data_IF_838622213922
#
_entry.id   IF_838622213922
#
_cell.length_a   1.000
_cell.length_b   1.000
_cell.length_c   1.000
_cell.angle_alpha   90.00
_cell.angle_beta   90.00
_cell.angle_gamma   90.00
#
_symmetry.space_group_name_H-M   'P 1'
#
loop_
_entity.id
_entity.type
_entity.pdbx_description
1 polymer ?
#
# COMPACT_ATOMS: atom_id res chain seq x y z
N UNK A 1 0.16 37.73 30.15
CA UNK A 1 -0.15 37.92 28.58
C UNK A 1 -0.98 36.81 28.10
N UNK A 2 -2.15 36.97 27.99
CA UNK A 2 -2.99 35.82 27.78
C UNK A 2 -3.32 35.46 26.30
N UNK A 3 -2.92 34.67 25.70
CA UNK A 3 -3.28 33.89 23.87
C UNK A 3 -4.00 33.28 24.17
N UNK A 4 -5.50 33.93 24.19
CA UNK A 4 -6.38 32.77 23.56
C UNK A 4 -6.08 32.36 22.00
N UNK A 5 -5.98 31.34 21.89
CA UNK A 5 -5.80 30.69 20.52
C UNK A 5 -7.44 30.65 19.84
N UNK A 6 -8.01 31.15 19.21
CA UNK A 6 -9.28 31.11 18.50
C UNK A 6 -9.47 29.70 18.03
N UNK A 7 -10.29 28.80 18.64
CA UNK A 7 -10.79 27.66 17.96
C UNK A 7 -11.40 28.41 16.51
N UNK A 8 -10.92 27.74 15.58
CA UNK A 8 -11.87 28.06 14.24
C UNK A 8 -11.87 26.13 13.64
N UNK A 9 -13.52 26.31 13.82
CA UNK A 9 -13.73 24.88 13.64
C UNK A 9 -13.70 24.46 12.10
N UNK A 10 -12.73 24.13 11.47
CA UNK A 10 -13.06 23.41 9.29
C UNK A 10 -14.39 22.83 9.72
N UNK A 11 -15.28 23.96 8.73
CA UNK A 11 -16.45 23.38 7.90
C UNK A 11 -17.66 23.84 7.83
N UNK A 12 -17.78 24.96 9.15
CA UNK A 12 -19.47 25.28 9.70
C UNK A 12 -19.35 26.52 9.81
N UNK A 13 -19.03 27.61 9.23
CA UNK A 13 -19.77 28.84 9.32
C UNK A 13 -20.87 29.07 8.31
N UNK A 14 -22.06 29.76 9.16
CA UNK A 14 -23.20 29.95 8.97
C UNK A 14 -23.42 30.03 7.97
N UNK A 15 -24.72 29.25 6.92
CA UNK A 15 -25.62 29.92 5.76
C UNK A 15 -24.98 29.16 4.73
N UNK A 16 -23.64 28.30 4.23
CA UNK A 16 -23.06 27.77 3.29
C UNK A 16 -23.92 26.20 3.30
N UNK A 17 -24.53 26.10 2.33
CA UNK A 17 -24.67 24.54 1.37
C UNK A 17 -23.82 24.22 0.70
N UNK A 18 -22.77 23.17 1.60
CA UNK A 18 -22.29 22.14 0.35
C UNK A 18 -21.07 23.35 -0.28
N UNK A 19 -20.41 23.93 0.42
CA UNK A 19 -19.54 25.39 -0.43
C UNK A 19 -19.11 25.88 -1.74
N UNK A 20 -20.95 25.44 -2.74
CA UNK A 20 -21.21 26.14 -4.07
C UNK A 20 -21.53 27.61 -3.61
N UNK A 21 -21.05 28.52 -3.45
CA UNK A 21 -20.94 29.51 -3.75
C UNK A 21 -21.21 29.77 -5.08
N UNK A 22 -22.61 30.07 -5.62
CA UNK A 22 -22.96 30.48 -6.98
C UNK A 22 -22.27 31.93 -7.01
N UNK A 23 -20.97 32.34 -7.16
CA UNK A 23 -20.18 33.64 -7.78
C UNK A 23 -20.44 33.22 -8.66
N UNK A 24 -20.24 34.15 -9.92
CA UNK A 24 -20.77 34.41 -11.42
C UNK A 24 -18.62 34.87 -11.02
N UNK A 25 -17.96 34.44 -10.78
CA UNK A 25 -16.47 34.78 -11.15
C UNK A 25 -16.47 34.33 -12.99
N UNK A 26 -16.42 35.45 -13.72
CA UNK A 26 -15.47 35.47 -14.27
C UNK A 26 -13.94 34.74 -14.28
N UNK A 27 -13.66 33.88 -14.11
CA UNK A 27 -12.42 32.79 -14.15
C UNK A 27 -11.91 32.94 -15.83
N UNK A 28 -11.15 34.01 -15.99
CA UNK A 28 -10.64 33.89 -17.02
C UNK A 28 -10.04 32.37 -16.72
N UNK A 29 -9.83 31.24 -17.30
CA UNK A 29 -8.94 30.20 -17.45
C UNK A 29 -8.21 30.61 -17.82
N UNK A 30 -7.26 30.59 -16.78
CA UNK A 30 -5.92 30.70 -16.79
C UNK A 30 -5.01 29.27 -17.68
N UNK A 31 -4.51 29.24 -18.84
CA UNK A 31 -4.53 27.49 -19.25
C UNK A 31 -3.54 27.07 -17.92
N UNK A 32 -4.20 25.61 -17.74
CA UNK A 32 -3.30 24.67 -16.67
C UNK A 32 -1.80 24.97 -16.78
N UNK A 33 -1.23 25.31 -15.64
CA UNK A 33 0.38 25.88 -16.08
C UNK A 33 0.58 24.11 -16.58
N UNK A 34 1.24 23.71 -17.52
CA UNK A 34 1.75 22.62 -17.32
C UNK A 34 2.48 22.45 -16.62
N UNK A 35 2.27 21.03 -15.59
CA UNK A 35 3.41 20.56 -14.97
C UNK A 35 4.02 19.68 -15.77
N UNK A 36 5.20 19.83 -15.83
CA UNK A 36 6.25 18.67 -16.44
C UNK A 36 6.36 17.81 -16.08
N UNK A 37 5.93 17.00 -15.51
CA UNK A 37 6.38 15.53 -14.78
C UNK A 37 7.24 15.12 -15.57
N UNK A 38 8.79 15.42 -15.15
CA UNK A 38 9.94 14.52 -15.84
C UNK A 38 10.42 13.14 -15.19
N UNK A 39 9.63 12.48 -15.71
CA UNK A 39 10.06 11.19 -15.09
C UNK A 39 11.28 10.93 -15.54
N UNK A 40 12.57 11.29 -14.47
CA UNK A 40 13.78 10.69 -14.97
C UNK A 40 13.89 9.14 -15.53
N UNK A 41 14.41 8.92 -16.78
CA UNK A 41 14.78 7.32 -17.12
C UNK A 41 15.78 6.97 -16.78
N UNK A 42 15.83 6.20 -16.11
CA UNK A 42 17.02 5.45 -15.53
C UNK A 42 17.82 5.32 -15.79
N UNK A 43 19.05 5.90 -15.33
CA UNK A 43 20.26 6.79 -15.57
C UNK A 43 20.82 5.10 -16.14
N UNK A 44 21.98 4.44 -17.29
CA UNK A 44 22.38 3.48 -18.05
C UNK A 44 23.48 2.83 -16.64
N UNK A 45 23.90 3.75 -16.21
CA UNK A 45 24.93 4.02 -15.07
C UNK A 45 24.30 2.91 -13.93
N UNK A 46 23.42 3.36 -13.10
CA UNK A 46 22.38 2.86 -12.27
C UNK A 46 21.93 1.62 -12.41
N UNK A 47 21.38 1.32 -13.61
CA UNK A 47 20.93 -0.29 -14.51
C UNK A 47 21.96 -0.93 -14.31
N UNK A 48 22.97 -0.78 -14.54
CA UNK A 48 24.47 -1.58 -14.98
C UNK A 48 25.19 -2.12 -13.79
N UNK A 49 25.00 -1.11 -12.56
CA UNK A 49 26.01 -0.65 -11.05
C UNK A 49 24.76 -1.58 -10.24
N UNK A 50 23.70 -2.02 -10.34
CA UNK A 50 22.28 -2.74 -10.24
C UNK A 50 22.44 -4.40 -10.55
N UNK A 51 22.75 -4.68 -12.02
CA UNK A 51 22.95 -5.78 -12.45
C UNK A 51 24.36 -6.20 -12.12
N UNK A 52 25.47 -5.62 -11.86
CA UNK A 52 26.83 -5.61 -11.43
C UNK A 52 26.83 -6.21 -9.95
N UNK A 53 25.84 -5.73 -8.79
CA UNK A 53 25.67 -6.05 -7.61
C UNK A 53 25.11 -7.05 -7.53
N UNK A 54 23.71 -7.38 -8.54
CA UNK A 54 22.89 -8.91 -8.18
C UNK A 54 23.79 -10.31 -8.93
N UNK A 55 25.18 -9.55 -9.85
CA UNK A 55 25.96 -11.04 -10.26
C UNK A 55 26.91 -10.97 -9.45
N UNK A 56 27.46 -10.41 -8.59
CA UNK A 56 28.50 -10.59 -7.49
C UNK A 56 27.79 -11.18 -6.38
N UNK A 57 26.65 -10.72 -5.94
CA UNK A 57 25.79 -11.19 -4.95
C UNK A 57 25.74 -12.83 -5.30
N UNK A 58 25.05 -12.89 -6.22
CA UNK A 58 24.79 -14.55 -6.87
C UNK A 58 25.90 -15.12 -7.17
N UNK A 59 27.34 -14.80 -7.65
CA UNK A 59 28.36 -15.14 -7.54
C UNK A 59 28.91 -16.15 -6.12
N UNK A 60 28.99 -14.89 -5.06
CA UNK A 60 29.35 -14.93 -3.96
C UNK A 60 28.60 -16.37 -2.83
N UNK A 61 26.83 -16.18 -3.46
CA UNK A 61 26.37 -17.31 -3.08
C UNK A 61 26.04 -18.63 -3.44
N UNK A 62 26.53 -18.85 -4.58
CA UNK A 62 27.35 -20.38 -5.49
C UNK A 62 28.69 -20.92 -4.55
N UNK A 63 29.35 -19.86 -4.27
CA UNK A 63 31.19 -20.43 -3.80
C UNK A 63 30.66 -20.57 -2.56
N UNK A 64 29.68 -19.99 -1.70
CA UNK A 64 29.25 -20.30 -0.08
C UNK A 64 28.51 -21.49 -0.01
N UNK A 65 27.32 -22.00 -1.04
CA UNK A 65 26.57 -23.27 -1.42
C UNK A 65 27.66 -24.07 -1.80
N UNK A 66 28.96 -24.00 -2.52
CA UNK A 66 29.99 -24.62 -3.09
C UNK A 66 30.40 -25.13 -1.55
N UNK A 67 30.76 -24.00 -1.12
CA UNK A 67 31.78 -24.04 0.65
C UNK A 67 31.35 -25.18 1.18
N UNK A 68 29.65 -25.08 1.01
CA UNK A 68 28.82 -25.75 2.39
C UNK A 68 28.89 -27.07 1.76
N UNK A 69 29.34 -27.91 0.67
CA UNK A 69 29.08 -28.97 0.17
C UNK A 69 29.79 -29.62 0.22
N UNK A 70 31.07 -28.90 0.64
CA UNK A 70 32.46 -29.80 1.10
C UNK A 70 32.66 -29.63 2.46
N UNK A 71 31.39 -29.51 3.15
CA UNK A 71 31.31 -29.86 4.84
C UNK A 71 31.77 -28.48 5.53
N UNK A 72 32.22 -27.49 4.98
CA UNK A 72 32.55 -26.31 5.52
C UNK A 72 31.37 -25.11 6.25
N UNK A 73 30.76 -24.82 7.49
CA UNK A 73 30.18 -24.00 7.73
C UNK A 73 28.39 -24.89 7.76
N UNK A 74 27.81 -23.79 8.25
CA UNK A 74 26.56 -24.74 8.64
C UNK A 74 25.37 -24.76 7.86
N UNK A 75 24.83 -26.20 8.36
CA UNK A 75 23.69 -26.23 6.96
C UNK A 75 22.54 -25.55 7.46
N UNK A 76 21.93 -24.96 7.39
CA UNK A 76 20.88 -24.16 7.23
C UNK A 76 19.23 -24.70 6.53
N UNK A 77 19.23 -25.54 5.78
CA UNK A 77 18.32 -26.30 4.75
C UNK A 77 18.04 -27.01 5.22
N UNK A 78 16.50 -27.24 5.64
CA UNK A 78 15.80 -28.06 5.74
C UNK A 78 15.14 -28.76 4.35
N UNK A 79 16.08 -30.04 4.19
CA UNK A 79 15.65 -30.64 3.08
C UNK A 79 14.16 -31.78 3.15
N UNK A 80 13.45 -31.65 1.90
CA UNK A 80 12.27 -32.07 2.23
C UNK A 80 12.28 -33.89 2.40
N UNK A 81 12.20 -34.67 3.63
CA UNK A 81 12.29 -35.71 3.67
C UNK A 81 11.01 -36.36 3.12
N UNK A 82 10.91 -37.66 2.67
CA UNK A 82 9.95 -38.69 2.29
C UNK A 82 8.61 -38.06 1.43
N UNK A 83 8.81 -37.91 0.43
CA UNK A 83 7.69 -36.81 0.01
C UNK A 83 8.21 -37.39 -1.83
N UNK A 84 7.94 -38.73 -1.88
CA UNK A 84 7.81 -39.76 -2.98
C UNK A 84 6.84 -39.34 -3.95
N UNK A 85 6.81 -38.65 -4.97
CA UNK A 85 5.23 -38.76 -5.74
C UNK A 85 5.39 -37.25 -5.62
N UNK A 86 5.83 -36.43 -4.86
CA UNK A 86 5.54 -34.96 -5.07
C UNK A 86 5.97 -33.93 -5.55
N UNK A 87 5.47 -32.92 -6.04
CA UNK A 87 6.14 -31.23 -6.40
C UNK A 87 7.13 -30.86 -5.73
N UNK A 88 8.71 -30.73 -5.35
CA UNK A 88 9.41 -29.89 -4.78
C UNK A 88 8.58 -28.94 -4.18
N UNK A 89 8.47 -28.42 -2.77
CA UNK A 89 7.57 -27.30 -2.20
C UNK A 89 8.42 -26.08 -2.72
N UNK A 90 10.06 -26.20 -3.05
CA UNK A 90 10.44 -25.04 -3.42
C UNK A 90 10.91 -24.80 -4.83
N UNK A 91 11.28 -24.05 -5.16
CA UNK A 91 12.09 -23.87 -6.25
C UNK A 91 13.55 -23.95 -5.97
N UNK A 92 14.58 -24.63 -7.04
CA UNK A 92 15.98 -24.20 -6.73
C UNK A 92 16.37 -22.81 -6.79
N UNK A 93 15.84 -22.09 -7.64
CA UNK A 93 16.33 -20.18 -7.48
C UNK A 93 15.87 -19.19 -6.04
N UNK A 94 14.02 -20.15 -5.94
CA UNK A 94 13.74 -19.42 -4.43
C UNK A 94 14.95 -19.95 -3.07
N UNK A 95 15.24 -21.21 -3.20
CA UNK A 95 15.11 -21.32 -2.00
C UNK A 95 17.19 -21.05 -1.95
N UNK A 96 17.78 -21.16 -3.35
CA UNK A 96 19.02 -20.25 -3.34
C UNK A 96 18.83 -18.78 -2.84
N UNK A 97 18.37 -17.81 -3.23
CA UNK A 97 17.57 -16.36 -3.03
C UNK A 97 17.45 -16.20 -1.81
N UNK A 98 16.47 -16.81 -1.15
CA UNK A 98 16.23 -16.61 0.43
C UNK A 98 17.63 -17.21 1.43
N UNK A 99 18.30 -18.18 0.76
CA UNK A 99 19.45 -18.95 2.27
C UNK A 99 20.59 -17.71 1.91
N UNK A 100 20.52 -16.96 0.56
CA UNK A 100 21.95 -16.27 0.25
C UNK A 100 21.97 -15.25 0.21
N UNK A 101 20.90 -14.20 -0.07
CA UNK A 101 20.75 -12.84 -0.22
C UNK A 101 19.74 -12.19 0.75
N UNK A 102 18.30 -13.06 0.66
CA UNK A 102 17.79 -12.44 1.16
C UNK A 102 17.42 -12.55 2.63
N UNK A 103 17.94 -13.12 3.23
CA UNK A 103 18.06 -13.34 4.81
C UNK A 103 19.48 -12.15 5.63
N UNK A 104 19.99 -11.87 4.65
CA UNK A 104 21.17 -11.03 4.92
C UNK A 104 20.63 -9.20 4.95
N UNK A 105 19.48 -8.96 4.08
CA UNK A 105 18.73 -7.70 2.97
C UNK A 105 18.09 -7.23 4.60
N UNK A 106 17.27 -8.43 5.13
CA UNK A 106 15.84 -8.67 5.21
C UNK A 106 16.11 -7.64 6.95
N UNK A 107 17.76 -7.71 7.41
CA UNK A 107 17.46 -6.79 8.70
C UNK A 107 16.82 -5.61 8.72
N UNK A 108 17.31 -4.79 7.23
CA UNK A 108 17.10 -3.47 7.29
C UNK A 108 15.40 -3.33 7.01
N UNK A 109 15.24 -4.36 5.59
CA UNK A 109 14.00 -4.51 5.10
C UNK A 109 12.66 -4.63 5.62
N UNK A 110 12.64 -5.48 6.99
CA UNK A 110 11.47 -6.04 7.31
C UNK A 110 11.53 -5.40 8.81
N UNK A 111 12.14 -4.17 9.32
CA UNK A 111 11.60 -3.56 10.00
C UNK A 111 9.84 -3.83 10.67
N UNK A 112 9.27 -3.97 11.96
CA UNK A 112 8.73 -3.28 12.57
C UNK A 112 7.68 -2.60 12.91
N UNK A 113 7.32 -2.02 11.63
CA UNK A 113 6.25 -0.72 12.76
C UNK A 113 5.31 -1.10 13.74
N UNK A 114 5.71 -0.03 15.05
CA UNK A 114 4.66 -0.62 16.04
C UNK A 114 3.86 1.12 15.92
N UNK A 115 2.65 1.05 16.42
CA UNK A 115 2.15 2.05 16.72
C UNK A 115 1.18 2.63 15.75
N UNK A 116 0.88 4.11 15.74
CA UNK A 116 0.08 4.51 14.42
C UNK A 116 1.21 5.05 13.49
N UNK A 117 0.73 5.27 12.42
CA UNK A 117 1.09 5.67 11.00
C UNK A 117 0.72 7.51 11.10
N UNK A 118 1.72 7.62 12.27
CA UNK A 118 2.13 9.44 12.44
C UNK A 118 3.30 9.84 11.86
N UNK A 119 3.40 11.34 12.16
CA UNK A 119 4.52 11.93 12.00
C UNK A 119 5.71 10.98 12.61
N UNK A 120 5.58 10.44 13.44
CA UNK A 120 6.73 9.64 14.25
C UNK A 120 6.04 8.64 14.50
N UNK A 121 6.82 7.68 14.44
CA UNK A 121 6.31 6.19 14.13
C UNK A 121 7.38 5.05 15.05
N UNK A 122 7.00 4.14 15.64
CA UNK A 122 8.18 3.42 17.05
C UNK A 122 8.29 2.06 15.90
N UNK A 123 9.95 1.82 15.98
CA UNK A 123 10.33 0.48 14.86
C UNK A 123 10.97 -0.66 16.30
N UNK A 124 10.62 -1.40 16.09
CA UNK A 124 10.94 -2.97 17.08
C UNK A 124 12.23 -3.10 16.11
N UNK A 125 13.09 -3.39 16.72
CA UNK A 125 14.55 -3.76 16.09
C UNK A 125 14.64 -5.44 16.55
N UNK A 126 14.20 -6.41 15.08
CA UNK A 126 14.68 -7.51 15.36
C UNK A 126 16.75 -7.71 15.52
N UNK A 127 16.74 -8.33 16.75
CA UNK A 127 18.25 -9.09 16.47
C UNK A 127 18.36 -10.38 16.30
N UNK A 128 18.89 -10.69 15.51
CA UNK A 128 19.43 -12.20 14.87
C UNK A 128 21.20 -12.22 14.84
N UNK A 129 21.78 -12.86 15.33
CA UNK A 129 23.29 -13.19 15.71
C UNK A 129 23.56 -14.07 14.10
N UNK A 130 22.51 -14.90 13.20
CA UNK A 130 22.55 -15.72 12.72
C UNK A 130 21.74 -15.82 10.95
N UNK A 131 21.97 -14.40 10.86
CA UNK A 131 21.35 -13.89 9.34
C UNK A 131 20.05 -13.86 9.71
N UNK A 132 19.08 -13.40 10.39
CA UNK A 132 18.02 -14.06 10.71
C UNK A 132 17.23 -15.34 10.21
N UNK A 133 17.92 -16.36 10.96
CA UNK A 133 17.25 -17.44 11.16
C UNK A 133 16.60 -17.65 12.63
N UNK A 134 17.05 -16.96 13.47
CA UNK A 134 16.97 -17.25 14.98
C UNK A 134 16.73 -15.78 15.44
N UNK A 135 15.49 -14.97 14.53
CA UNK A 135 15.27 -13.68 14.52
C UNK A 135 14.80 -13.28 15.95
N UNK A 136 15.18 -12.98 16.81
CA UNK A 136 14.07 -12.42 18.10
C UNK A 136 13.88 -10.97 17.85
N UNK A 137 12.68 -11.00 18.76
CA UNK A 137 12.73 -9.22 18.92
C UNK A 137 13.52 -8.95 20.11
N UNK A 138 14.65 -7.84 20.20
CA UNK A 138 15.47 -7.30 21.11
C UNK A 138 14.65 -6.96 22.28
N UNK A 139 14.95 -6.94 23.06
CA UNK A 139 14.43 -6.72 24.37
C UNK A 139 14.37 -4.96 25.33
N UNK A 140 15.09 -4.14 23.81
CA UNK A 140 15.52 -3.26 23.89
C UNK A 140 14.35 -1.96 23.35
N UNK A 141 14.66 -0.68 24.01
CA UNK A 141 13.45 0.06 23.94
C UNK A 141 13.64 0.59 21.77
N UNK A 142 12.16 0.38 21.72
CA UNK A 142 11.86 0.86 20.11
C UNK A 142 12.91 2.29 19.86
N UNK A 143 12.90 2.25 18.53
CA UNK A 143 13.75 3.41 17.76
C UNK A 143 12.56 3.87 17.57
N UNK A 144 12.92 5.19 17.43
CA UNK A 144 11.65 6.47 16.83
C UNK A 144 12.60 6.81 15.74
N UNK A 145 11.51 7.01 14.44
CA UNK A 145 11.65 7.34 13.37
C UNK A 145 10.70 8.20 12.97
N UNK A 146 11.08 9.67 11.86
CA UNK A 146 10.17 10.00 11.13
C UNK A 146 9.74 9.43 10.08
N UNK A 147 8.60 9.92 9.70
CA UNK A 147 7.86 8.79 8.98
C UNK A 147 7.52 9.73 7.27
N UNK A 148 8.32 9.70 6.43
CA UNK A 148 8.54 10.21 5.16
C UNK A 148 7.57 9.28 3.96
N UNK A 149 6.68 8.17 4.71
CA UNK A 149 6.51 7.24 3.19
C UNK A 149 4.66 7.05 3.40
N UNK A 150 3.89 7.91 4.71
CA UNK A 150 2.69 7.94 5.30
C UNK A 150 2.16 8.26 4.18
N UNK A 151 1.11 8.14 3.86
CA UNK A 151 -0.32 8.81 3.45
C UNK A 151 -1.54 8.93 4.33
N UNK A 152 -1.55 9.39 5.89
CA UNK A 152 -1.68 9.85 6.33
C UNK A 152 -1.42 11.40 6.67
N UNK A 153 -1.38 12.06 4.95
CA UNK A 153 -0.92 13.80 5.08
C UNK A 153 -1.87 14.62 6.38
N UNK A 154 -3.02 14.14 6.28
CA UNK A 154 -4.45 15.32 7.47
C UNK A 154 -3.97 14.74 9.23
N UNK A 155 -3.50 13.57 9.42
CA UNK A 155 -3.30 13.16 10.88
C UNK A 155 -4.88 12.60 11.01
N UNK A 156 -5.19 12.31 10.28
CA UNK A 156 -6.37 11.72 10.76
C UNK A 156 -6.72 10.21 11.48
N UNK A 157 -5.43 9.22 10.82
CA UNK A 157 -5.55 7.78 11.30
C UNK A 157 -4.21 8.17 12.91
N UNK A 158 -4.75 8.56 13.84
CA UNK A 158 -4.16 8.83 15.00
C UNK A 158 -5.03 7.42 15.97
N UNK A 159 -4.53 7.34 17.36
CA UNK A 159 -5.09 6.27 17.91
C UNK A 159 -5.78 7.46 19.05
N UNK A 160 -6.02 9.19 18.86
CA UNK A 160 -6.65 9.91 19.94
C UNK A 160 -7.00 11.50 18.85
N UNK A 161 -8.47 11.84 19.14
CA UNK A 161 -8.56 12.62 18.70
C UNK A 161 -10.39 12.04 18.32
N UNK A 162 -11.22 13.14 17.50
CA UNK A 162 -12.08 12.99 17.45
C UNK A 162 -12.26 11.87 16.05
N UNK A 163 -11.71 11.47 15.32
CA UNK A 163 -11.82 10.18 14.44
C UNK A 163 -11.84 9.40 15.32
N UNK A 164 -10.64 8.30 16.25
CA UNK A 164 -10.66 7.59 16.86
C UNK A 164 -11.78 7.76 17.56
N UNK A 165 -12.19 8.55 18.80
CA UNK A 165 -13.41 8.64 19.57
C UNK A 165 -14.72 8.41 18.87
N UNK A 166 -14.94 8.77 17.38
CA UNK A 166 -16.07 8.29 16.54
C UNK A 166 -16.03 7.14 16.33
N UNK A 167 -14.83 6.34 16.47
CA UNK A 167 -14.69 5.09 15.67
C UNK A 167 -14.98 3.86 16.61
N UNK A 168 -14.65 4.58 18.15
CA UNK A 168 -14.64 4.18 18.82
C UNK A 168 -16.59 3.85 19.63
N UNK A 169 -16.72 5.28 19.66
CA UNK A 169 -18.63 5.22 19.88
C UNK A 169 -19.22 3.96 18.41
N UNK A 170 -19.02 4.25 16.60
CA UNK A 170 -19.60 3.43 16.15
C UNK A 170 -19.20 1.77 16.51
N UNK A 171 -18.30 1.56 16.62
CA UNK A 171 -17.72 0.05 17.19
C UNK A 171 -18.40 -0.56 18.21
N UNK A 172 -18.92 0.38 19.41
CA UNK A 172 -19.80 0.07 20.69
C UNK A 172 -21.01 -0.52 19.81
N UNK A 173 -21.47 0.72 19.21
CA UNK A 173 -22.78 0.74 18.57
C UNK A 173 -22.89 -0.57 17.65
N UNK A 174 -22.31 -0.71 16.31
CA UNK A 174 -22.32 -1.90 15.41
C UNK A 174 -21.54 -2.69 15.54
N UNK A 175 -20.75 -3.05 16.46
CA UNK A 175 -19.49 -3.99 16.64
C UNK A 175 -18.31 -3.61 15.37
N UNK A 176 -17.22 -4.81 15.44
CA UNK A 176 -16.11 -4.64 14.44
C UNK A 176 -16.28 -5.57 13.47
N UNK A 177 -17.39 -6.50 12.69
CA UNK A 177 -17.61 -7.10 11.51
C UNK A 177 -19.14 -7.25 11.67
N UNK A 178 -19.57 -7.37 10.79
CA UNK A 178 -20.64 -7.83 9.77
C UNK A 178 -20.98 -9.54 9.52
N UNK A 179 -20.09 -9.96 9.02
CA UNK A 179 -19.61 -11.16 8.74
C UNK A 179 -20.96 -11.71 7.56
N UNK A 180 -20.88 -10.69 6.68
CA UNK A 180 -22.09 -10.88 5.52
C UNK A 180 -21.97 -10.05 4.67
N UNK A 181 -22.12 -10.64 3.62
CA UNK A 181 -22.13 -9.90 2.26
C UNK A 181 -22.90 -8.48 2.34
N UNK A 182 -22.91 -7.80 1.59
CA UNK A 182 -23.92 -6.48 1.06
C UNK A 182 -25.15 -6.84 0.72
N UNK A 183 -25.50 -7.80 -0.31
CA UNK A 183 -26.47 -8.54 -0.65
C UNK A 183 -27.26 -9.11 -0.04
N UNK A 184 -26.90 -9.39 1.08
CA UNK A 184 -27.38 -10.31 2.20
C UNK A 184 -27.43 -9.21 3.41
N UNK A 185 -27.06 -9.17 4.73
CA UNK A 185 -27.39 -8.40 6.01
C UNK A 185 -25.97 -7.74 6.16
N UNK A 186 -25.22 -7.78 5.20
CA UNK A 186 -24.24 -6.93 5.21
C UNK A 186 -23.91 -5.27 5.13
N UNK A 187 -25.91 -4.80 4.59
CA UNK A 187 -25.52 -3.25 4.43
C UNK A 187 -25.82 -2.41 5.76
N UNK A 188 -25.39 -2.00 6.15
CA UNK A 188 -25.49 -1.25 7.48
C UNK A 188 -26.04 0.29 7.13
N UNK A 189 -26.84 1.18 7.79
CA UNK A 189 -27.28 2.07 7.74
C UNK A 189 -25.84 3.34 7.93
N UNK A 190 -24.98 3.14 8.26
CA UNK A 190 -24.15 3.97 8.49
C UNK A 190 -23.10 4.02 7.45
N UNK A 191 -22.98 2.92 6.41
CA UNK A 191 -22.57 2.78 5.03
C UNK A 191 -22.81 3.59 4.61
N UNK A 192 -24.72 3.10 4.19
CA UNK A 192 -24.95 4.21 2.99
C UNK A 192 -25.19 5.89 3.65
N UNK A 193 -25.21 6.07 4.84
CA UNK A 193 -25.10 7.44 5.32
C UNK A 193 -23.27 8.04 4.90
N UNK A 194 -22.42 6.95 4.98
CA UNK A 194 -20.86 7.62 4.38
C UNK A 194 -21.20 7.92 2.86
N UNK A 195 -22.05 7.06 1.96
CA UNK A 195 -21.99 7.18 0.43
C UNK A 195 -22.91 8.41 0.25
N UNK A 196 -23.83 8.39 0.82
CA UNK A 196 -24.65 9.73 0.53
C UNK A 196 -23.81 10.72 0.89
N UNK A 197 -23.03 10.92 2.27
CA UNK A 197 -22.02 11.66 2.09
C UNK A 197 -21.15 12.06 1.12
N UNK A 198 -20.41 11.23 0.53
CA UNK A 198 -18.61 11.06 -0.80
C UNK A 198 -19.90 11.35 -1.87
N UNK A 199 -21.31 10.88 -1.99
CA UNK A 199 -21.65 11.58 -3.36
C UNK A 199 -22.13 13.11 -3.43
N UNK A 200 -22.16 13.57 -2.16
CA UNK A 200 -22.49 14.59 -1.88
C UNK A 200 -21.21 15.93 -2.31
N UNK A 201 -20.35 15.42 -1.32
CA UNK A 201 -19.12 16.12 -1.17
C UNK A 201 -18.56 16.11 -2.97
N UNK A 202 -18.58 15.45 -3.37
CA UNK A 202 -17.87 14.97 -5.16
C UNK A 202 -18.83 15.79 -6.51
N UNK A 203 -20.21 15.34 -5.96
CA UNK A 203 -21.38 16.52 -6.39
C UNK A 203 -21.68 15.54 -7.65
N UNK A 204 -21.99 13.71 -7.18
CA UNK A 204 -22.24 12.55 -8.23
C UNK A 204 -23.45 12.63 -7.80
N UNK A 205 -24.16 11.68 -8.23
CA UNK A 205 -25.75 11.13 -8.63
C UNK A 205 -25.79 9.84 -7.25
N UNK A 206 -24.52 9.65 -7.16
CA UNK A 206 -24.28 7.75 -6.14
C UNK A 206 -22.92 7.69 -5.58
N UNK A 207 -22.82 7.19 -5.06
CA UNK A 207 -21.72 6.88 -4.29
C UNK A 207 -21.54 5.20 -3.86
N UNK A 208 -20.29 3.68 -4.05
CA UNK A 208 -20.40 2.79 -3.47
C UNK A 208 -19.37 2.55 -2.70
N UNK A 209 -19.18 2.55 -1.33
CA UNK A 209 -17.77 1.93 -0.76
C UNK A 209 -17.28 0.33 -1.09
N UNK A 210 -16.38 0.41 -1.43
CA UNK A 210 -15.84 -0.70 -1.14
C UNK A 210 -13.96 -0.71 -0.44
N UNK A 211 -14.45 -2.25 0.18
CA UNK A 211 -13.06 -2.17 1.62
C UNK A 211 -11.91 -1.84 0.89
N UNK A 212 -11.49 -1.83 0.40
CA UNK A 212 -10.03 -1.32 -0.19
C UNK A 212 -9.80 -0.59 -1.70
N UNK A 213 -9.21 0.22 -1.60
CA UNK A 213 -8.57 0.58 -2.67
C UNK A 213 -8.21 0.25 -4.28
N UNK A 214 -7.22 -1.07 -4.01
CA UNK A 214 -7.04 -1.95 -5.12
C UNK A 214 -8.33 -2.47 -5.31
N UNK A 215 -8.88 -2.93 -4.61
CA UNK A 215 -10.04 -3.69 -5.17
C UNK A 215 -11.58 -3.16 -5.68
N UNK A 216 -11.40 -1.53 -5.00
CA UNK A 216 -12.27 -0.62 -6.21
C UNK A 216 -11.76 -0.34 -7.84
N UNK A 217 -10.60 -0.90 -8.00
CA UNK A 217 -10.07 -0.85 -9.66
C UNK A 217 -10.70 -2.14 -10.09
N UNK A 218 -10.06 -2.84 -9.35
CA UNK A 218 -9.73 -4.33 -9.49
C UNK A 218 -11.20 -5.36 -10.01
N UNK A 219 -12.23 -5.05 -8.93
CA UNK A 219 -13.33 -5.75 -9.12
C UNK A 219 -14.24 -5.04 -9.76
N UNK A 220 -14.62 -3.79 -10.00
CA UNK A 220 -15.18 -2.82 -10.60
C UNK A 220 -15.35 -2.75 -12.35
N UNK A 221 -14.09 -2.49 -12.82
CA UNK A 221 -13.44 -2.43 -14.05
C UNK A 221 -14.44 -3.45 -14.77
N UNK A 222 -14.61 -4.24 -14.69
CA UNK A 222 -14.71 -6.06 -15.41
C UNK A 222 -16.57 -6.29 -15.31
N UNK A 223 -17.00 -5.30 -14.04
CA UNK A 223 -18.53 -5.23 -14.22
C UNK A 223 -19.25 -4.05 -15.42
N UNK A 224 -18.44 -3.04 -15.49
CA UNK A 224 -18.67 -2.26 -16.51
C UNK A 224 -18.49 -2.22 -17.85
N UNK A 225 -17.19 -3.19 -18.06
CA UNK A 225 -16.95 -3.57 -19.47
C UNK A 225 -16.25 -5.19 -19.83
N UNK A 226 -16.84 -5.87 -21.34
CA UNK A 226 -16.34 -6.82 -21.37
C UNK A 226 -15.71 -7.11 -22.77
N UNK A 227 -15.46 -8.30 -22.82
CA UNK A 227 -15.01 -8.70 -24.19
C UNK A 227 -15.56 -7.89 -25.79
N UNK A 228 -15.25 -7.30 -26.26
CA UNK A 228 -15.92 -6.27 -27.37
C UNK A 228 -15.90 -4.95 -26.89
N UNK A 229 -15.88 -4.24 -26.01
CA UNK A 229 -15.24 -3.24 -25.35
C UNK A 229 -13.80 -2.63 -25.95
N UNK A 230 -13.80 -1.59 -25.60
CA UNK A 230 -12.30 -0.64 -25.97
C UNK A 230 -12.06 -0.17 -24.75
N UNK A 231 -10.79 -0.17 -24.18
CA UNK A 231 -10.42 0.39 -23.29
C UNK A 231 -8.92 1.38 -23.35
N UNK A 232 -9.25 2.78 -23.36
CA UNK A 232 -7.82 3.45 -23.17
C UNK A 232 -7.12 3.46 -21.68
N UNK A 233 -5.87 2.97 -21.76
CA UNK A 233 -5.07 2.88 -20.65
C UNK A 233 -3.72 3.61 -20.47
N UNK A 234 -3.42 4.54 -19.35
CA UNK A 234 -2.89 5.37 -19.43
C UNK A 234 -1.08 4.38 -19.28
N UNK A 235 -0.27 4.88 -19.60
CA UNK A 235 0.95 3.40 -19.32
C UNK A 235 1.58 3.24 -17.51
N UNK A 236 1.37 4.41 -17.39
CA UNK A 236 1.54 4.54 -15.84
C UNK A 236 0.81 4.19 -14.91
N UNK A 237 -0.40 3.73 -15.58
CA UNK A 237 -1.56 3.33 -14.54
C UNK A 237 -1.29 2.83 -13.16
N UNK A 238 -1.63 2.41 -11.94
CA UNK A 238 -1.56 1.69 -11.06
C UNK A 238 -1.90 0.76 -11.58
N UNK A 239 -1.28 -0.83 -10.85
CA UNK A 239 -1.08 -1.97 -10.95
C UNK A 239 -2.57 -2.15 -10.88
N UNK A 240 -3.24 -1.65 -9.76
CA UNK A 240 -5.19 -2.33 -9.63
C UNK A 240 -6.04 -1.65 -11.02
N UNK A 241 -5.84 -0.69 -11.54
CA UNK A 241 -6.52 -0.71 -12.75
C UNK A 241 -5.69 -1.60 -14.02
N UNK A 242 -4.70 -1.55 -14.27
CA UNK A 242 -4.54 -2.55 -15.15
C UNK A 242 -4.67 -4.24 -14.91
N UNK A 243 -4.96 -4.56 -13.80
CA UNK A 243 -5.39 -5.91 -13.21
C UNK A 243 -7.24 -5.84 -13.51
N UNK A 244 -7.55 -4.54 -13.43
CA UNK A 244 -9.18 -4.70 -13.80
C UNK A 244 -9.41 -4.73 -15.23
N UNK A 245 -8.90 -3.94 -15.88
CA UNK A 245 -8.97 -3.82 -17.62
C UNK A 245 -8.43 -5.17 -17.93
N UNK A 246 -7.36 -5.81 -17.31
CA UNK A 246 -7.09 -7.17 -18.05
C UNK A 246 -8.23 -8.24 -17.60
N UNK A 247 -8.77 -8.46 -16.53
CA UNK A 247 -10.13 -9.23 -16.04
C UNK A 247 -11.13 -8.67 -16.91
N UNK A 248 -11.45 -7.79 -17.71
CA UNK A 248 -12.44 -7.56 -18.26
C UNK A 248 -12.68 -8.18 -19.33
N UNK A 249 -11.28 -8.81 -19.69
CA UNK A 249 -11.17 -9.55 -21.35
C UNK A 249 -11.39 -8.40 -22.37
N UNK A 250 -11.59 -7.04 -22.30
CA UNK A 250 -11.74 -6.13 -22.95
C UNK A 250 -10.81 -5.79 -23.67
N UNK A 251 -10.75 -4.69 -25.06
CA UNK A 251 -9.26 -4.56 -25.71
C UNK A 251 -8.97 -3.28 -25.09
N UNK A 252 -7.82 -3.44 -25.34
CA UNK A 252 -6.92 -2.77 -24.32
C UNK A 252 -6.06 -1.86 -25.27
N UNK A 253 -5.60 -0.57 -25.04
CA UNK A 253 -4.88 0.75 -26.01
C UNK A 253 -4.03 0.94 -24.86
N UNK A 254 -2.86 0.85 -24.94
CA UNK A 254 -2.01 1.90 -23.95
C UNK A 254 -1.90 2.90 -24.47
N UNK A 255 -1.65 4.32 -24.28
CA UNK A 255 -1.46 5.17 -24.30
C UNK A 255 -0.33 6.07 -23.85
N UNK A 256 0.58 7.41 -23.83
CA UNK A 256 1.53 7.67 -23.41
C UNK A 256 1.47 8.27 -22.17
N UNK A 257 2.02 8.06 -21.06
CA UNK A 257 1.90 9.14 -20.18
C UNK A 257 1.61 10.92 -19.85
N UNK A 258 0.73 11.71 -19.52
CA UNK A 258 1.04 12.91 -19.61
C UNK A 258 1.90 13.34 -18.67
#
# INVERSE_FOLDING_TARGET
MTNQLKHEANGLSRGLKNGFKHHEVKQEIKKPREIKEEFEETPLIIALSVYFCYLVLTFFGHIRDFVRRLGFGKIYEVKEKNREGYVKLYRSFESFYTRNIYKRIVQGWNMFVCGVPGVIFKLKIKISPDFHQNAKFGTEKNLEAINLGSYNYLGFAENSGKCADSVEQVILKYGTGICSTRHELGHLDIQRKLETMVAEFLGVEDSIIVGMGFATNSTNIPTLVSKGCLIFSDELNHASLVLGCRLSGAKIVVYKHN
#
